data_IF_511072755975
#
_entry.id   IF_511072755975
#
_cell.length_a   1.000
_cell.length_b   1.000
_cell.length_c   1.000
_cell.angle_alpha   90.00
_cell.angle_beta   90.00
_cell.angle_gamma   90.00
#
_symmetry.space_group_name_H-M   'P 1'
#
loop_
_entity.id
_entity.type
_entity.pdbx_description
1 polymer ?
#
# COMPACT_ATOMS: atom_id res chain seq x y z
N UNK A 1 0.78 -6.63 2.86
CA UNK A 1 -0.06 -7.29 2.31
C UNK A 1 0.40 -7.47 0.83
N UNK A 2 1.17 -6.16 -0.41
CA UNK A 2 1.97 -6.56 -1.40
C UNK A 2 2.96 -7.40 -1.66
N UNK A 3 3.73 -7.14 0.06
CA UNK A 3 5.21 -8.25 -0.46
C UNK A 3 4.56 -9.93 -0.40
N UNK A 4 3.63 -10.06 0.24
CA UNK A 4 2.84 -11.45 0.79
C UNK A 4 2.46 -11.75 -0.65
N UNK A 5 1.34 -11.24 -1.40
CA UNK A 5 0.96 -11.38 -2.34
C UNK A 5 2.22 -11.22 -3.89
N UNK A 6 3.37 -10.38 -3.93
CA UNK A 6 4.32 -11.09 -4.80
C UNK A 6 5.16 -12.27 -4.63
N UNK A 7 5.22 -12.84 -3.34
CA UNK A 7 5.75 -14.06 -2.99
C UNK A 7 5.30 -15.11 -3.44
N UNK A 8 3.58 -14.92 -2.95
CA UNK A 8 2.59 -15.87 -3.38
C UNK A 8 2.88 -16.00 -4.90
N UNK A 9 2.97 -15.11 -5.86
CA UNK A 9 2.83 -14.63 -7.02
C UNK A 9 4.11 -15.33 -8.04
N UNK A 10 5.16 -14.97 -7.56
CA UNK A 10 5.79 -15.83 -7.69
C UNK A 10 6.27 -17.24 -7.35
N UNK A 11 5.89 -17.63 -6.50
CA UNK A 11 6.08 -19.18 -6.22
C UNK A 11 5.05 -19.80 -6.64
N UNK A 12 4.20 -19.25 -7.73
CA UNK A 12 3.06 -20.27 -7.72
C UNK A 12 2.06 -20.53 -6.80
N UNK A 13 2.00 -19.90 -5.76
CA UNK A 13 0.84 -20.54 -4.60
C UNK A 13 1.63 -22.01 -4.10
N UNK A 14 3.06 -22.35 -4.17
CA UNK A 14 3.32 -23.05 -3.62
C UNK A 14 3.90 -22.73 -2.05
N UNK A 15 4.25 -21.59 -1.44
CA UNK A 15 4.30 -21.56 0.33
C UNK A 15 3.37 -21.06 0.45
N UNK A 16 3.24 -21.33 2.02
CA UNK A 16 2.48 -21.27 3.11
C UNK A 16 2.52 -19.78 3.53
N UNK A 17 1.85 -18.97 3.29
CA UNK A 17 2.63 -17.22 3.73
C UNK A 17 1.82 -16.85 4.96
N UNK A 18 1.90 -16.15 6.00
CA UNK A 18 1.38 -15.95 7.29
C UNK A 18 1.84 -14.76 7.23
N UNK A 19 0.98 -13.40 6.82
CA UNK A 19 0.83 -12.17 7.33
C UNK A 19 0.57 -12.00 8.68
N UNK A 20 1.50 -10.53 9.55
CA UNK A 20 0.66 -10.68 11.01
C UNK A 20 1.11 -9.14 11.14
N UNK A 21 -0.32 -8.52 11.67
CA UNK A 21 -0.82 -7.17 11.90
C UNK A 21 -1.03 -7.08 13.16
N UNK A 22 -1.21 -5.31 13.80
CA UNK A 22 -1.10 -5.11 15.00
C UNK A 22 -2.33 -4.32 15.10
N UNK A 23 -3.13 -4.17 14.02
CA UNK A 23 -4.09 -3.80 13.73
C UNK A 23 -5.37 -5.02 13.96
N UNK A 24 -6.80 -4.93 13.86
CA UNK A 24 -7.69 -4.96 14.35
C UNK A 24 -8.05 -5.30 12.51
N UNK A 25 -8.80 -6.90 12.36
CA UNK A 25 -9.74 -6.43 11.21
C UNK A 25 -11.13 -5.59 10.98
N UNK A 26 -11.68 -4.84 10.56
CA UNK A 26 -11.35 -4.59 9.36
C UNK A 26 -10.02 -3.32 9.28
N UNK A 27 -9.07 -2.83 10.34
CA UNK A 27 -8.63 -1.85 10.22
C UNK A 27 -7.43 -1.46 9.95
N UNK A 28 -6.56 -2.99 9.09
CA UNK A 28 -5.40 -3.35 8.72
C UNK A 28 -5.11 -2.39 7.55
N UNK A 29 -3.99 -1.70 7.84
CA UNK A 29 -3.27 -0.70 7.05
C UNK A 29 -3.55 0.97 7.62
N UNK A 30 -3.88 0.90 8.86
CA UNK A 30 -3.42 2.38 9.78
C UNK A 30 -2.14 2.17 10.30
N UNK A 31 -1.60 3.15 9.13
CA UNK A 31 0.38 3.54 10.05
C UNK A 31 0.62 3.01 11.27
N UNK A 32 -0.45 3.79 11.68
CA UNK A 32 0.31 4.02 13.61
C UNK A 32 -1.37 4.14 14.36
N UNK A 33 -1.09 3.89 15.54
CA UNK A 33 -2.43 3.34 16.79
C UNK A 33 -3.21 4.85 16.08
N UNK A 34 -2.53 6.07 16.06
CA UNK A 34 -3.00 7.13 16.02
C UNK A 34 -3.87 7.34 14.51
N UNK A 35 -3.80 6.38 13.46
CA UNK A 35 -4.68 5.97 12.63
C UNK A 35 -3.86 5.80 11.25
N UNK A 36 -4.88 6.58 10.64
CA UNK A 36 -4.87 6.34 8.90
C UNK A 36 -3.84 7.33 7.83
N UNK A 37 -2.66 8.15 9.13
CA UNK A 37 -2.06 9.06 8.73
C UNK A 37 -1.35 9.08 7.18
N UNK A 38 -1.44 9.64 6.44
CA UNK A 38 -0.40 9.26 5.31
C UNK A 38 -0.67 10.86 4.61
N UNK A 39 0.04 11.16 3.28
CA UNK A 39 -0.19 11.78 2.16
C UNK A 39 -0.70 11.14 1.18
N UNK A 40 -0.87 9.80 1.29
CA UNK A 40 -1.55 8.98 0.08
C UNK A 40 -0.97 9.27 -1.23
N UNK A 41 -0.25 10.09 -1.79
CA UNK A 41 0.33 10.54 -3.21
C UNK A 41 1.61 9.10 -3.18
N UNK A 42 1.52 8.58 -4.77
CA UNK A 42 2.14 7.79 -5.33
C UNK A 42 2.46 8.15 -6.66
N UNK A 43 3.96 8.16 -7.09
CA UNK A 43 4.71 7.87 -8.48
C UNK A 43 3.47 6.79 -9.47
N UNK A 44 3.22 7.59 -10.38
CA UNK A 44 2.83 6.56 -11.71
C UNK A 44 3.82 5.39 -11.58
N UNK A 45 5.10 5.58 -12.08
CA UNK A 45 5.88 4.02 -11.87
C UNK A 45 5.97 3.22 -11.18
N UNK A 46 5.50 3.30 -9.61
CA UNK A 46 5.61 2.47 -8.50
C UNK A 46 3.99 1.75 -8.83
N UNK A 47 3.51 2.55 -9.47
CA UNK A 47 1.44 1.65 -8.93
C UNK A 47 1.69 1.04 -10.57
N UNK A 48 2.37 1.27 -11.97
CA UNK A 48 3.00 0.48 -12.95
C UNK A 48 3.65 -0.57 -13.15
N UNK A 49 4.65 -0.40 -12.12
CA UNK A 49 5.29 -1.62 -11.77
C UNK A 49 4.88 -2.25 -11.20
N UNK A 50 4.00 -2.23 -10.07
CA UNK A 50 2.93 -3.22 -9.54
C UNK A 50 2.23 -3.84 -9.89
N UNK A 51 1.84 -2.91 -11.39
CA UNK A 51 0.75 -4.17 -12.05
C UNK A 51 1.15 -4.47 -13.13
N UNK A 52 2.34 -4.64 -13.91
CA UNK A 52 3.06 -5.25 -14.37
C UNK A 52 3.63 -6.92 -13.98
N UNK A 53 3.87 -6.34 -12.29
CA UNK A 53 4.95 -7.40 -12.22
C UNK A 53 3.93 -8.39 -11.48
N UNK A 54 3.09 -8.22 -10.88
CA UNK A 54 2.12 -8.78 -10.16
C UNK A 54 0.48 -8.58 -10.17
N UNK A 55 0.45 -8.49 -11.70
CA UNK A 55 -1.16 -7.69 -11.79
C UNK A 55 -2.20 -7.37 -11.08
N UNK A 56 -1.32 -6.76 -9.82
CA UNK A 56 -2.17 -5.71 -8.98
C UNK A 56 -3.01 -4.91 -10.13
N UNK A 57 -4.33 -4.07 -9.89
CA UNK A 57 -5.44 -3.65 -10.59
C UNK A 57 -5.66 -2.71 -9.67
N UNK A 58 -5.37 -0.89 -9.74
CA UNK A 58 -5.47 0.40 -9.44
C UNK A 58 -6.58 0.86 -10.00
N UNK A 59 -7.86 0.85 -9.68
CA UNK A 59 -8.77 1.53 -9.73
C UNK A 59 -9.47 2.55 -8.61
N UNK A 60 -10.41 3.22 -9.51
CA UNK A 60 -11.34 3.74 -8.53
C UNK A 60 -12.53 2.46 -7.68
N UNK A 61 -12.41 2.67 -6.30
CA UNK A 61 -12.40 3.45 -4.98
C UNK A 61 -10.90 3.40 -4.58
N UNK A 62 -9.72 3.02 -5.33
CA UNK A 62 -8.47 3.02 -4.69
C UNK A 62 -7.80 4.00 -5.10
N UNK A 63 -8.16 4.45 -6.55
CA UNK A 63 -7.33 5.75 -7.22
C UNK A 63 -8.25 6.61 -6.52
N UNK A 64 -8.19 7.86 -5.85
CA UNK A 64 -9.01 9.17 -5.55
C UNK A 64 -8.79 10.13 -7.11
N UNK A 65 -7.74 10.32 -7.31
CA UNK A 65 -7.41 11.40 -7.96
C UNK A 65 -5.71 11.71 -8.61
N UNK A 66 -5.80 11.21 -9.92
CA UNK A 66 -4.63 11.41 -11.09
C UNK A 66 -4.12 13.01 -10.42
N UNK A 67 -2.59 12.66 -10.55
CA UNK A 67 -2.18 14.03 -9.97
C UNK A 67 -1.17 14.03 -11.60
N UNK A 68 -0.45 15.60 -11.92
CA UNK A 68 0.27 15.72 -12.92
C UNK A 68 1.65 16.35 -12.78
N UNK A 69 2.09 16.40 -11.37
CA UNK A 69 3.18 17.29 -10.91
C UNK A 69 2.46 17.46 -9.75
N UNK A 70 4.15 18.35 -9.08
CA UNK A 70 3.60 18.96 -7.58
C UNK A 70 4.64 20.08 -7.60
N UNK A 71 3.60 21.45 -7.04
CA UNK A 71 4.45 22.95 -6.92
C UNK A 71 4.88 22.96 -5.86
N UNK A 72 6.65 23.12 -5.61
CA UNK A 72 6.97 23.47 -3.96
C UNK A 72 6.92 25.46 -3.86
N UNK A 73 6.65 25.52 -2.81
CA UNK A 73 6.67 26.99 -2.50
C UNK A 73 7.64 27.37 -1.60
N UNK A 74 8.26 28.45 -2.06
CA UNK A 74 9.11 29.31 -0.54
C UNK A 74 8.54 29.40 0.74
N UNK A 75 9.11 29.33 1.88
CA UNK A 75 8.50 29.57 3.17
C UNK A 75 7.62 30.86 3.08
N UNK A 76 8.10 31.60 2.24
CA UNK A 76 7.32 33.21 2.50
C UNK A 76 6.21 33.23 1.39
N UNK A 77 6.22 32.11 0.72
CA UNK A 77 5.10 31.12 -0.74
C UNK A 77 5.29 32.67 -1.78
N UNK A 78 6.20 33.60 -1.74
CA UNK A 78 7.06 34.34 -2.77
C UNK A 78 7.44 34.03 -4.01
N UNK A 79 8.07 32.74 -3.86
CA UNK A 79 8.43 31.97 -5.08
C UNK A 79 7.58 30.71 -5.52
N UNK A 80 7.26 29.99 -6.56
CA UNK A 80 6.96 28.97 -6.93
C UNK A 80 7.99 27.64 -7.94
N UNK A 81 7.95 26.46 -7.87
CA UNK A 81 8.53 25.77 -8.92
C UNK A 81 7.53 24.50 -8.94
N UNK A 82 7.05 24.43 -10.65
CA UNK A 82 6.27 23.36 -10.38
C UNK A 82 7.22 22.74 -11.15
N UNK A 83 7.11 20.67 -10.63
CA UNK A 83 7.57 19.87 -10.88
C UNK A 83 6.36 18.50 -11.65
N UNK A 84 6.57 18.68 -13.24
CA UNK A 84 5.96 18.21 -13.60
C UNK A 84 6.25 16.22 -13.13
N UNK A 85 4.64 15.63 -13.19
CA UNK A 85 5.04 14.11 -13.01
C UNK A 85 3.87 13.76 -12.65
N UNK A 86 3.20 12.87 -13.47
CA UNK A 86 2.39 11.95 -13.10
C UNK A 86 2.22 11.05 -12.12
N UNK A 87 1.41 11.39 -11.34
CA UNK A 87 1.04 10.16 -9.99
C UNK A 87 -0.74 10.31 -10.08
N UNK A 88 -0.72 9.78 -8.60
CA UNK A 88 -1.72 9.55 -7.87
C UNK A 88 -2.18 9.17 -6.57
N UNK A 89 -3.38 9.88 -5.81
CA UNK A 89 -3.95 10.22 -4.82
C UNK A 89 -4.42 9.34 -4.51
N UNK A 90 -3.88 8.17 -3.70
CA UNK A 90 -4.61 6.82 -2.81
C UNK A 90 -5.88 7.22 -2.03
N UNK A 91 -6.74 6.26 -1.70
CA UNK A 91 -7.74 6.16 -0.87
C UNK A 91 -6.93 5.29 0.27
N UNK A 92 -6.46 6.19 1.13
CA UNK A 92 -5.89 5.60 2.59
C UNK A 92 -6.68 3.79 3.20
N UNK A 93 -7.81 4.21 3.53
CA UNK A 93 -8.80 3.38 3.86
C UNK A 93 -9.73 1.98 2.92
N UNK A 94 -9.58 2.64 1.59
CA UNK A 94 -9.74 1.16 1.01
C UNK A 94 -8.85 0.63 0.57
N UNK A 95 -7.99 0.93 0.04
CA UNK A 95 -6.51 0.51 -0.43
C UNK A 95 -5.95 -0.57 0.54
N UNK A 96 -5.95 -0.62 1.53
CA UNK A 96 -5.43 -1.81 2.73
C UNK A 96 -6.53 -3.09 2.77
N UNK A 97 -8.43 -2.81 2.49
CA UNK A 97 -9.02 -3.65 2.48
C UNK A 97 -9.03 -4.55 1.20
N UNK A 98 -8.75 -3.86 0.06
CA UNK A 98 -8.92 -4.67 -1.42
C UNK A 98 -7.51 -5.43 -1.18
N UNK A 99 -6.41 -4.60 -0.87
CA UNK A 99 -4.86 -5.69 -0.48
C UNK A 99 -4.74 -7.15 -0.32
N UNK A 100 -6.06 -6.66 1.04
CA UNK A 100 -6.17 -7.64 2.22
C UNK A 100 -7.33 -8.74 1.20
N UNK A 101 -8.26 -8.64 0.25
CA UNK A 101 -9.72 -9.26 -0.44
C UNK A 101 -8.36 -9.83 -1.12
N UNK A 102 -7.55 -9.01 -1.98
CA UNK A 102 -6.33 -9.87 -3.03
C UNK A 102 -5.46 -10.53 -2.56
N UNK A 103 -5.23 -10.77 -1.00
CA UNK A 103 -3.80 -11.36 -0.40
C UNK A 103 -4.60 -12.96 0.22
N UNK A 104 -6.07 -12.39 0.63
CA UNK A 104 -6.57 -13.97 1.04
C UNK A 104 -7.62 -14.91 -0.28
N UNK A 105 -7.69 -14.47 -1.28
CA UNK A 105 -8.22 -15.12 -2.78
C UNK A 105 -6.86 -15.74 -2.80
N UNK A 106 -5.58 -15.41 -2.80
CA UNK A 106 -4.65 -16.22 -3.12
C UNK A 106 -4.15 -17.33 -1.98
N UNK A 107 -4.82 -17.45 -0.85
CA UNK A 107 -4.54 -18.80 0.40
C UNK A 107 -3.73 -18.00 1.43
N UNK A 108 -3.13 -16.36 1.39
CA UNK A 108 -2.13 -15.61 2.24
C UNK A 108 -2.99 -16.07 3.24
N UNK A 109 -2.56 -16.28 4.91
CA UNK A 109 -2.86 -16.65 6.07
C UNK A 109 -2.88 -15.11 6.60
N UNK A 110 -3.87 -14.71 7.80
CA UNK A 110 -3.61 -13.65 8.45
C UNK A 110 -4.25 -13.25 9.73
N UNK A 111 -3.30 -12.73 10.49
CA UNK A 111 -3.22 -12.88 11.96
C UNK A 111 -3.70 -11.11 12.42
N UNK A 112 -4.70 -11.03 12.89
CA UNK A 112 -4.74 -9.64 13.72
C UNK A 112 -4.41 -8.93 14.90
N UNK A 113 -4.30 -7.81 15.21
CA UNK A 113 -4.09 -7.80 16.99
C UNK A 113 -3.00 -8.76 17.67
N UNK A 114 -1.46 -8.66 16.66
CA UNK A 114 -0.63 -9.38 17.00
C UNK A 114 0.83 -8.42 17.01
N UNK A 115 1.44 -8.20 18.03
CA UNK A 115 2.58 -7.48 17.82
C UNK A 115 3.76 -8.90 18.02
N UNK A 116 4.63 -8.66 17.22
CA UNK A 116 6.31 -9.70 17.15
C UNK A 116 7.08 -8.58 18.26
N UNK A 117 7.43 -9.71 18.80
CA UNK A 117 7.84 -9.35 20.26
C UNK A 117 9.37 -9.24 20.24
N UNK A 118 10.19 -10.67 19.24
CA UNK A 118 11.53 -10.94 19.54
C UNK A 118 11.64 -11.72 18.02
N UNK A 119 12.71 -11.49 17.66
CA UNK A 119 12.91 -12.48 16.54
C UNK A 119 13.93 -13.55 17.22
N UNK A 120 13.54 -14.94 16.34
CA UNK A 120 14.14 -15.98 16.73
C UNK A 120 15.74 -15.92 15.97
N UNK A 121 16.61 -15.99 16.58
CA UNK A 121 18.28 -16.24 15.59
C UNK A 121 18.98 -17.57 16.40
N UNK A 122 19.69 -18.09 15.93
CA UNK A 122 20.42 -19.33 15.88
C UNK A 122 21.81 -18.44 16.74
#
# INVERSE_FOLDING_TARGET
>A
MIVASSASHYSKQSLKILVIDRNASPQLGKKTISGWVCGDAVGKNSVDYMTSRIGIKWQHPVVEHPVKGVIAFSPDHETSISFDGEGYILNRKVLPQKQLNDALNVGIEIKYNLALRNLIVD
#
